data_IF_562182715838
#
_entry.id   IF_562182715838
#
_cell.length_a   1.000
_cell.length_b   1.000
_cell.length_c   1.000
_cell.angle_alpha   90.00
_cell.angle_beta   90.00
_cell.angle_gamma   90.00
#
_symmetry.space_group_name_H-M   'P 1'
#
loop_
_entity.id
_entity.type
_entity.pdbx_description
1 polymer ?
#
# COMPACT_ATOMS: atom_id res chain seq x y z
N UNK A 1 4.54 -5.24 -13.85
CA UNK A 1 5.04 -6.03 -13.93
C UNK A 1 4.92 -7.44 -14.47
N UNK A 2 3.89 -7.58 -15.08
CA UNK A 2 3.08 -8.86 -15.90
C UNK A 2 3.62 -8.67 -17.48
N UNK A 3 4.41 -7.41 -17.83
CA UNK A 3 4.55 -7.60 -19.34
C UNK A 3 6.24 -7.61 -19.45
N UNK A 4 6.71 -7.98 -18.17
CA UNK A 4 8.22 -8.74 -18.09
C UNK A 4 8.24 -10.09 -18.19
N UNK A 5 6.96 -10.58 -18.61
CA UNK A 5 7.43 -11.95 -18.79
C UNK A 5 7.94 -12.69 -19.55
N UNK A 6 8.50 -14.12 -19.32
CA UNK A 6 9.21 -14.82 -21.05
C UNK A 6 8.66 -14.91 -21.88
N UNK A 7 6.97 -15.20 -22.02
CA UNK A 7 6.43 -15.30 -23.08
C UNK A 7 5.19 -14.54 -22.63
N UNK A 8 4.32 -14.46 -23.70
CA UNK A 8 2.83 -13.69 -23.67
C UNK A 8 1.62 -14.86 -22.91
N UNK A 9 2.08 -16.25 -23.23
CA UNK A 9 1.67 -17.81 -22.31
C UNK A 9 1.50 -17.56 -21.15
N UNK A 10 2.78 -17.45 -20.65
CA UNK A 10 3.22 -16.99 -19.04
C UNK A 10 2.95 -16.13 -18.64
N UNK A 11 2.34 -14.67 -19.03
CA UNK A 11 2.01 -13.78 -18.85
C UNK A 11 0.51 -14.05 -18.52
N UNK A 12 -0.36 -14.34 -19.51
CA UNK A 12 -1.80 -14.60 -19.50
C UNK A 12 -2.09 -15.62 -18.22
N UNK A 13 -1.03 -17.23 -18.11
CA UNK A 13 -1.40 -17.76 -17.05
C UNK A 13 -1.22 -17.07 -15.92
N UNK A 14 -0.16 -16.33 -15.93
CA UNK A 14 -0.14 -16.10 -14.33
C UNK A 14 -1.15 -14.66 -14.47
N UNK A 15 -1.43 -13.86 -14.95
CA UNK A 15 -2.74 -13.06 -14.82
C UNK A 15 -3.92 -13.80 -14.44
N UNK A 16 -4.46 -15.02 -15.46
CA UNK A 16 -5.44 -16.06 -14.77
C UNK A 16 -5.62 -16.51 -13.23
N UNK A 17 -4.48 -16.69 -12.41
CA UNK A 17 -3.56 -17.04 -11.72
C UNK A 17 -3.96 -15.98 -10.59
N UNK A 18 -3.08 -15.20 -10.85
CA UNK A 18 -3.63 -13.76 -9.97
C UNK A 18 -4.72 -13.49 -9.65
N UNK A 19 -5.91 -13.49 -10.91
CA UNK A 19 -7.91 -13.21 -11.02
C UNK A 19 -8.14 -14.18 -9.73
N UNK A 20 -8.00 -15.81 -9.94
CA UNK A 20 -8.19 -16.44 -9.15
C UNK A 20 -7.74 -16.20 -7.54
N UNK A 21 -6.32 -15.90 -7.15
CA UNK A 21 -6.03 -15.56 -5.99
C UNK A 21 -6.69 -14.27 -5.02
N UNK A 22 -7.10 -13.54 -6.46
CA UNK A 22 -7.72 -12.34 -5.58
C UNK A 22 -9.20 -12.43 -5.17
N UNK A 23 -9.26 -13.50 -5.44
CA UNK A 23 -11.10 -14.07 -4.39
C UNK A 23 -10.43 -14.47 -2.84
N UNK A 24 -9.56 -15.08 -2.60
CA UNK A 24 -8.69 -15.28 -1.37
C UNK A 24 -9.06 -14.29 0.12
N UNK A 25 -8.73 -12.81 -0.81
CA UNK A 25 -8.83 -11.45 0.21
C UNK A 25 -10.56 -11.59 0.72
N UNK A 26 -11.61 -11.88 0.10
CA UNK A 26 -12.67 -11.68 0.30
C UNK A 26 -12.86 -12.79 1.54
N UNK A 27 -12.40 -14.04 1.86
CA UNK A 27 -12.64 -14.66 3.02
C UNK A 27 -11.55 -14.61 4.26
N UNK A 28 -10.20 -13.68 3.99
CA UNK A 28 -9.60 -13.68 4.98
C UNK A 28 -9.89 -12.42 5.40
N UNK A 29 -10.41 -11.11 5.25
CA UNK A 29 -10.71 -10.11 5.38
C UNK A 29 -11.84 -9.85 5.42
N UNK A 30 -12.87 -10.76 4.91
CA UNK A 30 -14.34 -9.66 5.37
C UNK A 30 -15.28 -10.47 6.09
N UNK A 31 -14.36 -11.99 6.06
CA UNK A 31 -15.26 -12.80 7.33
C UNK A 31 -14.90 -12.41 8.90
N UNK A 32 -13.70 -12.37 8.84
CA UNK A 32 -13.31 -10.88 10.31
C UNK A 32 -14.01 -10.07 10.56
N UNK A 33 -14.03 -9.33 9.66
CA UNK A 33 -15.05 -7.96 9.85
C UNK A 33 -16.40 -8.35 10.37
N UNK A 34 -16.89 -8.94 9.50
CA UNK A 34 -18.41 -9.42 10.17
C UNK A 34 -18.70 -10.41 11.35
N UNK A 35 -17.56 -10.91 11.63
CA UNK A 35 -17.73 -11.86 13.12
C UNK A 35 -16.99 -10.69 14.41
N UNK A 36 -15.95 -9.62 14.39
CA UNK A 36 -15.69 -8.82 14.59
C UNK A 36 -17.12 -7.88 15.45
N UNK A 37 -17.87 -7.27 14.37
CA UNK A 37 -19.29 -6.59 14.68
C UNK A 37 -20.17 -7.09 15.08
N UNK A 38 -19.95 -9.05 14.78
CA UNK A 38 -20.92 -9.51 16.42
C UNK A 38 -20.24 -9.53 17.20
N UNK A 39 -19.03 -9.91 17.68
CA UNK A 39 -18.21 -9.84 18.87
C UNK A 39 -18.36 -8.55 19.63
N UNK A 40 -18.49 -7.71 18.74
CA UNK A 40 -18.51 -6.00 19.54
C UNK A 40 -19.20 -5.37 18.48
N UNK A 41 -20.09 -4.89 19.19
CA UNK A 41 -20.88 -4.01 19.02
C UNK A 41 -20.60 -2.64 18.97
N UNK A 42 -20.71 -1.77 18.04
CA UNK A 42 -20.48 -0.17 18.18
C UNK A 42 -18.75 -0.24 17.90
N UNK A 43 -18.38 -0.96 17.33
CA UNK A 43 -16.56 -0.50 16.78
C UNK A 43 -16.51 -0.21 15.57
N UNK A 44 -15.95 0.56 15.74
CA UNK A 44 -15.56 1.58 14.61
C UNK A 44 -14.97 0.45 13.44
N UNK A 45 -15.43 0.99 11.83
CA UNK A 45 -15.09 0.14 11.08
C UNK A 45 -13.25 -0.07 10.76
N UNK A 46 -12.70 0.88 10.60
CA UNK A 46 -11.27 1.24 10.37
C UNK A 46 -10.38 -0.04 11.46
N UNK A 47 -11.11 -0.18 12.98
CA UNK A 47 -10.45 -0.57 14.23
C UNK A 47 -10.32 -1.67 14.25
N UNK A 48 -11.91 -2.18 13.67
CA UNK A 48 -12.32 -3.51 14.14
C UNK A 48 -11.10 -4.68 13.56
N UNK A 49 -10.41 -4.87 12.29
CA UNK A 49 -9.50 -5.77 12.35
C UNK A 49 -8.09 -5.61 13.41
N UNK A 50 -7.58 -4.88 13.86
CA UNK A 50 -6.62 -4.56 15.47
C UNK A 50 -7.42 -5.13 16.63
N UNK A 51 -8.57 -4.47 16.88
CA UNK A 51 -9.23 -5.25 18.23
C UNK A 51 -9.49 -7.20 17.86
N UNK A 52 -9.66 -7.16 17.00
CA UNK A 52 -10.02 -8.63 16.91
C UNK A 52 -8.35 -9.39 16.66
N UNK A 53 -7.31 -8.59 16.38
CA UNK A 53 -6.23 -9.19 16.55
C UNK A 53 -5.65 -9.02 17.94
N UNK A 54 -5.26 -8.15 18.19
CA UNK A 54 -5.75 -7.50 19.74
C UNK A 54 -6.39 -8.57 20.75
N UNK A 55 -7.22 -8.88 20.85
CA UNK A 55 -8.26 -9.35 21.92
C UNK A 55 -8.54 -10.87 21.40
N UNK A 56 -7.95 -11.47 20.53
CA UNK A 56 -8.91 -12.99 19.87
C UNK A 56 -7.40 -13.80 20.27
N UNK A 57 -6.23 -13.09 19.32
CA UNK A 57 -5.03 -14.06 19.27
C UNK A 57 -3.94 -14.02 20.50
N UNK A 58 -3.63 -14.94 20.56
CA UNK A 58 -2.61 -15.16 21.92
C UNK A 58 -0.95 -14.70 21.68
N UNK A 59 -0.44 -14.18 23.12
CA UNK A 59 0.85 -14.07 23.01
C UNK A 59 1.73 -14.47 21.92
N UNK A 60 2.57 -14.13 21.09
CA UNK A 60 3.70 -14.50 20.18
C UNK A 60 2.46 -14.44 18.58
N UNK A 61 2.03 -15.22 18.63
CA UNK A 61 1.00 -15.17 16.80
C UNK A 61 0.67 -13.45 16.49
N UNK A 62 0.03 -12.99 17.85
CA UNK A 62 -0.52 -11.27 17.29
C UNK A 62 0.67 -10.64 16.77
N UNK A 63 1.90 -11.41 17.87
CA UNK A 63 3.47 -10.47 17.28
C UNK A 63 3.37 -10.64 15.87
N UNK A 64 3.35 -11.85 15.24
CA UNK A 64 3.25 -12.36 13.64
C UNK A 64 2.75 -11.38 12.77
N UNK A 65 1.74 -11.35 13.41
CA UNK A 65 0.74 -10.74 12.78
C UNK A 65 0.57 -9.31 12.61
N UNK A 66 1.18 -8.50 13.29
CA UNK A 66 1.79 -7.38 13.48
C UNK A 66 2.74 -6.94 12.39
N UNK A 67 3.46 -7.90 12.90
CA UNK A 67 5.01 -7.65 12.03
C UNK A 67 4.72 -7.91 10.35
N UNK A 68 3.78 -9.01 9.78
CA UNK A 68 3.52 -9.00 8.50
C UNK A 68 2.58 -8.31 8.16
N UNK A 69 1.64 -7.29 8.88
CA UNK A 69 0.90 -6.13 8.77
C UNK A 69 1.66 -4.79 8.42
N UNK A 70 2.57 -4.67 9.34
CA UNK A 70 3.49 -3.13 8.97
C UNK A 70 4.61 -3.71 7.71
N UNK A 71 5.31 -5.49 7.61
CA UNK A 71 5.84 -5.65 6.15
C UNK A 71 5.16 -5.50 5.05
N UNK A 72 3.84 -5.44 4.70
CA UNK A 72 2.70 -5.40 4.14
C UNK A 72 2.76 -3.90 3.64
N UNK A 73 2.47 -2.96 5.00
CA UNK A 73 2.42 -1.24 4.84
C UNK A 73 4.01 -1.27 4.21
N UNK A 74 5.22 -1.59 4.48
CA UNK A 74 5.57 -1.00 3.93
C UNK A 74 6.61 -1.43 2.61
N UNK A 75 6.24 -2.75 2.25
CA UNK A 75 6.04 -3.18 0.89
C UNK A 75 5.59 -1.82 -0.19
N UNK A 76 4.43 -1.80 0.20
CA UNK A 76 3.16 -0.91 -0.22
C UNK A 76 3.90 0.71 -0.63
N UNK A 77 4.55 1.58 0.70
CA UNK A 77 5.05 1.92 0.98
C UNK A 77 6.44 2.68 -0.61
N UNK A 78 7.27 1.72 -0.19
CA UNK A 78 8.59 1.12 -0.97
C UNK A 78 8.17 1.34 -2.43
N UNK A 79 7.19 0.89 -2.62
CA UNK A 79 6.69 0.19 -4.29
C UNK A 79 6.01 1.80 -5.03
N UNK A 80 5.41 2.80 -3.72
CA UNK A 80 4.90 3.99 -4.11
C UNK A 80 5.90 4.91 -4.70
N UNK A 81 6.69 5.02 -3.19
CA UNK A 81 7.85 6.07 -3.08
C UNK A 81 9.11 6.20 -4.66
N UNK A 82 9.12 4.63 -4.69
CA UNK A 82 10.05 4.37 -5.43
C UNK A 82 9.23 4.81 -7.44
N UNK A 83 7.87 4.38 -7.71
CA UNK A 83 7.10 4.39 -8.87
C UNK A 83 7.57 6.36 -8.71
N UNK A 84 7.20 7.06 -7.72
CA UNK A 84 7.16 8.37 -7.95
C UNK A 84 8.60 8.91 -7.82
N UNK A 85 9.61 8.53 -7.75
CA UNK A 85 10.86 8.84 -7.56
C UNK A 85 11.10 8.23 -9.31
N UNK A 86 10.79 7.26 -9.72
CA UNK A 86 11.17 7.15 -11.58
C UNK A 86 10.13 7.97 -11.88
N UNK A 87 8.80 8.82 -12.04
CA UNK A 87 8.06 9.13 -12.42
C UNK A 87 8.97 11.10 -12.17
N UNK A 88 9.30 11.28 -11.64
CA UNK A 88 9.97 12.73 -11.31
C UNK A 88 11.20 12.38 -12.19
N UNK A 89 12.39 11.33 -11.88
CA UNK A 89 13.05 11.75 -12.54
C UNK A 89 12.78 11.48 -13.76
N UNK A 90 12.10 10.68 -14.32
CA UNK A 90 12.32 10.50 -15.49
C UNK A 90 11.18 11.57 -16.90
N UNK A 91 9.64 11.75 -15.76
CA UNK A 91 8.68 12.62 -16.78
C UNK A 91 8.99 14.50 -15.96
N UNK A 92 9.82 14.53 -15.24
CA UNK A 92 9.92 15.69 -15.40
C UNK A 92 11.01 16.10 -15.47
N UNK A 93 12.20 15.63 -14.81
CA UNK A 93 13.39 15.96 -15.30
C UNK A 93 14.44 15.94 -16.39
N UNK A 94 14.34 13.90 -16.66
CA UNK A 94 15.04 13.89 -18.32
C UNK A 94 13.68 14.98 -19.16
N UNK A 95 12.55 14.86 -18.92
CA UNK A 95 11.35 14.99 -20.19
C UNK A 95 11.77 16.80 -20.10
N UNK A 96 11.92 17.08 -19.13
CA UNK A 96 12.14 19.30 -19.31
C UNK A 96 13.50 19.44 -19.25
N UNK A 97 14.55 18.65 -19.02
CA UNK A 97 15.96 18.97 -19.17
C UNK A 97 16.78 18.75 -20.87
N UNK A 98 15.60 17.58 -21.08
CA UNK A 98 16.29 16.99 -22.57
C UNK A 98 17.67 16.30 -22.25
N UNK A 99 18.21 15.99 -21.16
CA UNK A 99 19.50 15.67 -21.01
C UNK A 99 19.21 14.42 -19.90
N UNK A 100 19.83 13.49 -19.95
CA UNK A 100 19.94 12.38 -19.00
C UNK A 100 21.01 12.59 -18.26
N UNK A 101 20.54 12.97 -16.85
CA UNK A 101 21.80 13.01 -15.84
C UNK A 101 22.12 11.09 -15.21
N UNK A 102 23.67 11.84 -15.34
CA UNK A 102 24.51 10.27 -14.98
C UNK A 102 23.84 9.88 -13.48
N UNK A 103 24.12 8.64 -13.80
CA UNK A 103 23.86 7.43 -12.81
C UNK A 103 23.86 7.97 -11.40
N UNK A 104 24.44 8.49 -10.88
CA UNK A 104 24.98 8.84 -9.35
C UNK A 104 23.86 10.35 -9.22
N UNK A 105 23.43 11.22 -10.00
CA UNK A 105 22.74 12.32 -9.92
C UNK A 105 21.39 11.47 -10.00
N UNK A 106 20.66 10.61 -10.75
CA UNK A 106 19.74 10.08 -11.02
C UNK A 106 19.22 9.25 -9.55
N UNK A 107 20.34 8.43 -8.52
CA UNK A 107 20.14 8.11 -7.41
C UNK A 107 19.81 8.78 -6.25
N UNK A 108 20.14 10.37 -6.46
CA UNK A 108 20.19 11.54 -5.21
C UNK A 108 18.59 12.27 -5.65
N UNK A 109 18.18 12.43 -7.21
CA UNK A 109 17.04 13.17 -7.24
C UNK A 109 16.00 11.73 -6.78
N UNK A 110 16.57 10.94 -7.08
CA UNK A 110 15.42 10.08 -6.46
C UNK A 110 15.20 9.98 -4.71
N UNK A 111 16.09 9.74 -4.44
CA UNK A 111 16.36 9.42 -2.66
C UNK A 111 15.77 11.38 -2.37
N UNK A 112 15.87 12.21 -2.78
CA UNK A 112 15.39 13.63 -2.57
C UNK A 112 13.61 13.93 -2.90
N UNK A 113 13.20 13.25 -4.01
CA UNK A 113 12.19 12.87 -4.14
C UNK A 113 11.10 12.15 -3.09
N UNK A 114 11.55 10.78 -2.95
CA UNK A 114 11.58 10.37 -1.79
C UNK A 114 11.13 11.18 -0.70
N UNK A 115 11.74 11.80 -0.21
CA UNK A 115 12.31 12.44 1.01
C UNK A 115 11.20 13.28 1.05
N UNK A 116 11.02 14.11 0.12
CA UNK A 116 9.90 15.35 -0.32
C UNK A 116 8.95 14.61 -0.43
N UNK A 117 8.26 13.65 -0.76
CA UNK A 117 7.09 13.16 -0.78
C UNK A 117 6.69 12.60 0.18
N UNK A 118 7.76 11.75 1.61
CA UNK A 118 7.24 11.53 2.54
C UNK A 118 7.18 12.83 3.86
N UNK A 119 8.10 13.97 3.32
CA UNK A 119 7.56 14.91 4.20
C UNK A 119 5.95 15.17 3.73
N UNK A 120 5.86 15.59 2.45
CA UNK A 120 4.73 15.97 2.02
C UNK A 120 3.46 15.17 2.92
N UNK A 121 3.44 14.10 2.43
CA UNK A 121 2.53 13.14 3.02
C UNK A 121 2.33 13.09 4.67
N UNK A 122 3.32 13.45 5.59
CA UNK A 122 3.29 13.50 6.91
C UNK A 122 2.29 14.80 7.13
N UNK A 123 2.97 15.91 6.29
CA UNK A 123 2.22 16.95 6.82
C UNK A 123 0.59 17.24 6.02
N UNK A 124 0.26 15.97 5.21
CA UNK A 124 -0.97 16.08 4.80
C UNK A 124 -1.71 14.99 5.70
N UNK A 125 -1.34 14.77 6.76
CA UNK A 125 -1.94 13.50 7.64
C UNK A 125 -3.23 14.43 8.55
N UNK A 126 -2.75 15.75 8.79
CA UNK A 126 -4.28 16.44 9.86
C UNK A 126 -5.30 16.36 9.40
N UNK A 127 -4.75 16.69 7.82
CA UNK A 127 -6.10 17.54 6.70
C UNK A 127 -6.81 15.74 6.75
N UNK A 128 -6.54 15.01 6.65
CA UNK A 128 -7.11 13.43 6.64
C UNK A 128 -8.09 13.30 7.63
N UNK A 129 -7.61 13.48 9.43
CA UNK A 129 -8.66 13.61 10.33
C UNK A 129 -9.59 14.39 10.85
N UNK A 130 -9.75 15.59 9.65
CA UNK A 130 -10.86 16.38 9.37
C UNK A 130 -12.22 16.08 8.56
N UNK A 131 -11.75 15.19 7.95
CA UNK A 131 -12.60 14.74 6.50
C UNK A 131 -14.13 13.51 7.11
N UNK A 132 -14.83 14.70 8.27
CA UNK A 132 -16.02 13.61 8.24
C UNK A 132 -16.45 13.17 7.37
N UNK A 133 -16.39 11.50 6.75
CA UNK A 133 -17.45 10.48 5.33
C UNK A 133 -17.70 11.69 4.46
N UNK A 134 -17.09 11.17 3.89
CA UNK A 134 -17.30 11.78 2.21
C UNK A 134 -18.84 11.40 1.97
N UNK A 135 -19.64 10.82 2.36
CA UNK A 135 -21.06 10.36 2.81
C UNK A 135 -21.64 11.40 3.23
N UNK A 136 -21.14 12.53 3.59
CA UNK A 136 -22.04 13.78 4.00
C UNK A 136 -22.39 14.41 2.88
N UNK A 137 -21.92 13.99 1.39
CA UNK A 137 -22.04 14.69 0.28
C UNK A 137 -22.88 13.99 -0.68
N UNK A 138 -23.39 12.98 -0.67
CA UNK A 138 -24.17 12.09 -1.34
C UNK A 138 -25.61 11.74 -0.27
#
# INVERSE_FOLDING_TARGET
RALGAKSIDHGRKGAILAGFLKITPVFIFVLPGVIALALFPGIENDAAFRTMVSNLLPVGVRGIVLAGLLAALMSSLDSTLNASATLVTRDFIVRFSGVEPGQRAQIWIGRVTIAIVLAAGILCTPLIETQETLWLYL
#
